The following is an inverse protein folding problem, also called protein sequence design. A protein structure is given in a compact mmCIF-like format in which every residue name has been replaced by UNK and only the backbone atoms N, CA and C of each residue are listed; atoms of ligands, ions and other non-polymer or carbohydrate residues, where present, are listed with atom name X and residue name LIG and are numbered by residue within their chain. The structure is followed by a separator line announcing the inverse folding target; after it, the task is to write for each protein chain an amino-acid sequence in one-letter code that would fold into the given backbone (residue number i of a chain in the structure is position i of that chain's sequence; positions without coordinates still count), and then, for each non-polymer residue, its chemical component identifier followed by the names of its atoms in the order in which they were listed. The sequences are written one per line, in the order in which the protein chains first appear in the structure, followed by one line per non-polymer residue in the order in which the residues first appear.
data_IF_508339425396
#
_entry.id   IF_508339425396
#
_cell.length_a   1.000
_cell.length_b   1.000
_cell.length_c   1.000
_cell.angle_alpha   90.00
_cell.angle_beta   90.00
_cell.angle_gamma   90.00
#
_symmetry.space_group_name_H-M   'P 1'
#
loop_
_entity.id
_entity.type
_entity.pdbx_description
1 polymer ?
#
# COMPACT_ATOMS: atom_id res chain seq x y z
N UNK A 1 23.26 2.59 15.91
CA UNK A 1 22.03 3.26 16.09
C UNK A 1 21.10 2.49 15.65
N UNK A 2 19.91 2.62 16.89
CA UNK A 2 19.06 1.91 16.26
C UNK A 2 17.65 2.88 16.05
N UNK A 3 17.50 2.31 15.06
CA UNK A 3 15.66 3.21 14.25
C UNK A 3 14.97 2.58 14.83
N UNK A 4 14.78 3.74 16.15
CA UNK A 4 13.24 3.61 16.89
C UNK A 4 12.26 3.92 15.80
N UNK A 5 11.82 3.33 14.87
CA UNK A 5 10.71 3.67 13.69
C UNK A 5 9.33 3.85 14.24
N UNK A 6 8.89 4.95 15.24
CA UNK A 6 7.32 5.10 15.25
C UNK A 6 6.70 6.02 13.43
N UNK A 7 6.41 4.77 12.94
CA UNK A 7 5.90 5.40 11.36
C UNK A 7 4.94 6.72 11.74
N UNK A 8 5.72 7.69 11.13
CA UNK A 8 4.57 8.66 11.07
C UNK A 8 3.64 8.37 10.15
N UNK A 9 2.18 7.98 10.77
CA UNK A 9 0.77 8.01 9.95
C UNK A 9 0.99 8.83 8.36
N UNK A 10 0.92 8.13 7.49
CA UNK A 10 0.84 8.39 6.61
C UNK A 10 -0.50 9.48 6.11
N UNK A 11 -0.44 11.13 6.45
CA UNK A 11 -1.42 11.76 6.14
C UNK A 11 -2.01 11.59 4.55
N UNK A 12 -3.11 10.48 3.97
CA UNK A 12 -3.52 10.62 2.70
C UNK A 12 -4.39 11.47 2.70
N UNK A 13 -3.83 13.36 3.22
CA UNK A 13 -4.75 14.10 2.60
C UNK A 13 -3.78 14.92 1.44
N UNK A 14 -4.08 14.62 0.27
CA UNK A 14 -3.85 15.77 -0.85
C UNK A 14 -4.62 17.14 0.25
N UNK A 15 -4.21 18.14 0.07
CA UNK A 15 -4.79 19.53 0.68
C UNK A 15 -5.54 19.38 -0.29
N UNK A 16 -7.15 19.74 0.52
CA UNK A 16 -8.28 20.26 0.11
C UNK A 16 -8.57 21.09 -1.01
N UNK A 17 -7.69 22.04 -0.67
CA UNK A 17 -7.22 23.13 -1.55
C UNK A 17 -6.55 22.78 -3.02
N UNK A 18 -5.79 22.00 -3.11
CA UNK A 18 -5.26 21.70 -4.43
C UNK A 18 -6.43 20.67 -5.32
N UNK A 19 -6.96 20.08 -4.61
CA UNK A 19 -8.18 19.47 -5.33
C UNK A 19 -9.29 20.84 -5.81
N UNK A 20 -9.68 21.43 -4.74
CA UNK A 20 -10.49 22.74 -5.31
C UNK A 20 -9.73 23.37 -6.08
N UNK A 21 -8.39 23.66 -6.12
CA UNK A 21 -7.46 24.78 -7.41
C UNK A 21 -8.13 23.76 -8.79
N UNK A 22 -7.63 22.68 -8.55
CA UNK A 22 -7.89 22.02 -9.83
C UNK A 22 -9.03 22.12 -10.48
N UNK A 23 -10.26 21.84 -9.48
CA UNK A 23 -11.81 21.99 -9.87
C UNK A 23 -12.07 22.99 -10.63
N UNK A 24 -11.53 24.03 -9.82
CA UNK A 24 -11.85 25.91 -10.52
C UNK A 24 -11.17 25.99 -11.76
N UNK A 25 -9.63 25.34 -12.30
CA UNK A 25 -8.91 26.06 -13.24
C UNK A 25 -10.25 25.46 -14.28
N UNK A 26 -10.55 23.75 -14.21
CA UNK A 26 -11.25 23.28 -15.27
C UNK A 26 -12.43 23.71 -15.43
N UNK A 27 -13.25 24.22 -14.68
CA UNK A 27 -14.56 25.45 -14.59
C UNK A 27 -14.24 26.27 -15.37
N UNK A 28 -13.16 27.13 -15.01
CA UNK A 28 -12.78 28.05 -16.18
C UNK A 28 -12.25 28.14 -17.47
N UNK A 29 -11.82 26.90 -17.95
CA UNK A 29 -11.14 26.35 -18.94
C UNK A 29 -12.65 26.09 -19.71
N UNK A 30 -13.30 25.31 -19.13
CA UNK A 30 -14.73 24.81 -20.25
C UNK A 30 -15.59 26.17 -20.11
N UNK A 31 -15.36 27.66 -19.27
CA UNK A 31 -16.49 28.57 -20.17
C UNK A 31 -15.86 29.50 -20.51
N UNK A 32 -14.40 29.55 -20.83
CA UNK A 32 -14.14 30.08 -21.78
C UNK A 32 -14.34 29.51 -23.38
N UNK A 33 -14.06 28.29 -23.55
CA UNK A 33 -14.41 27.07 -24.57
C UNK A 33 -15.90 27.61 -24.90
N UNK A 34 -16.74 27.39 -24.04
CA UNK A 34 -18.09 27.55 -24.24
C UNK A 34 -18.48 29.27 -24.66
N UNK A 35 -17.72 30.36 -24.53
CA UNK A 35 -17.99 31.73 -24.99
C UNK A 35 -17.00 32.08 -26.26
N UNK A 36 -16.27 31.61 -26.75
CA UNK A 36 -15.20 31.36 -27.79
C UNK A 36 -16.08 30.70 -29.10
N UNK A 37 -16.68 29.68 -28.90
CA UNK A 37 -17.69 28.90 -29.78
C UNK A 37 -18.79 29.44 -30.13
N UNK A 38 -19.28 30.63 -30.04
CA UNK A 38 -20.18 31.46 -30.43
C UNK A 38 -20.45 32.09 -31.79
N UNK A 39 -19.05 31.80 -32.36
CA UNK A 39 -18.68 32.88 -33.38
C UNK A 39 -18.27 31.75 -34.36
N UNK A 40 -18.87 31.19 -35.32
CA UNK A 40 -18.75 30.62 -36.94
C UNK A 40 -18.07 29.30 -36.80
N UNK A 41 -18.50 28.41 -37.14
CA UNK A 41 -17.91 27.77 -38.32
C UNK A 41 -16.54 26.67 -37.87
N UNK A 42 -16.62 25.58 -37.68
CA UNK A 42 -15.51 24.69 -38.25
C UNK A 42 -14.13 25.12 -38.81
N UNK A 43 -13.16 24.79 -37.86
CA UNK A 43 -11.67 24.18 -38.64
C UNK A 43 -10.56 24.25 -37.89
N UNK A 44 -10.24 22.75 -37.68
CA UNK A 44 -8.79 22.21 -37.38
C UNK A 44 -8.14 22.98 -36.05
N UNK A 45 -7.53 21.76 -35.67
CA UNK A 45 -6.43 22.25 -34.70
C UNK A 45 -6.34 22.78 -33.01
N UNK A 46 -6.66 22.11 -32.71
CA UNK A 46 -6.25 22.14 -30.98
C UNK A 46 -5.48 20.90 -30.49
N UNK A 47 -4.12 20.75 -30.59
CA UNK A 47 -2.93 19.51 -30.31
C UNK A 47 -3.09 19.67 -29.16
N UNK A 48 -4.03 18.30 -28.47
CA UNK A 48 -3.60 17.28 -27.03
C UNK A 48 -2.62 18.04 -26.35
N UNK A 49 -2.83 18.56 -25.23
CA UNK A 49 -2.50 18.89 -24.60
C UNK A 49 -2.10 17.70 -23.43
N UNK A 50 -0.92 16.93 -24.33
CA UNK A 50 0.14 15.27 -23.65
C UNK A 50 1.12 16.39 -22.62
N UNK A 51 0.50 17.15 -21.95
CA UNK A 51 2.15 17.02 -20.41
C UNK A 51 0.75 16.60 -19.60
N UNK A 52 1.73 15.22 -19.90
CA UNK A 52 1.16 13.70 -19.18
C UNK A 52 2.20 14.50 -17.73
N UNK A 53 1.18 15.20 -16.61
CA UNK A 53 1.58 15.23 -15.38
C UNK A 53 2.21 13.63 -15.09
N UNK A 54 3.41 13.41 -14.92
CA UNK A 54 4.15 12.52 -14.20
C UNK A 54 3.65 12.55 -12.73
N UNK A 55 2.58 12.25 -12.54
CA UNK A 55 2.10 11.79 -11.34
C UNK A 55 3.02 10.57 -10.69
N UNK A 56 4.45 11.20 -10.51
CA UNK A 56 5.39 10.58 -10.11
C UNK A 56 4.63 10.42 -8.34
N UNK A 57 4.17 9.00 -7.71
CA UNK A 57 3.83 8.96 -6.94
C UNK A 57 4.68 9.20 -5.63
N UNK A 58 4.12 10.71 -5.42
CA UNK A 58 5.08 11.62 -4.19
C UNK A 58 4.90 10.47 -2.89
N UNK A 59 6.40 9.53 -3.08
CA UNK A 59 6.30 8.70 -1.77
C UNK A 59 6.31 9.81 -0.52
N UNK A 60 5.60 9.55 0.51
CA UNK A 60 5.97 10.34 1.48
C UNK A 60 6.91 10.56 1.98
N UNK A 61 7.54 11.43 2.20
CA UNK A 61 9.27 12.02 2.23
C UNK A 61 9.03 11.63 4.40
N UNK A 62 9.47 10.86 4.76
CA UNK A 62 9.31 10.79 5.94
C UNK A 62 10.18 9.21 6.47
N UNK A 63 10.95 9.21 6.15
CA UNK A 63 12.20 8.82 6.77
C UNK A 63 13.08 9.81 7.01
N UNK A 64 14.28 9.72 8.44
CA UNK A 64 15.73 10.11 8.08
C UNK A 64 16.21 9.33 6.87
N UNK A 65 16.71 9.58 5.89
CA UNK A 65 17.70 9.06 5.21
C UNK A 65 18.68 8.08 5.13
N UNK A 66 19.04 8.14 6.65
CA UNK A 66 20.04 7.21 7.24
C UNK A 66 19.15 6.14 7.64
N UNK A 67 18.08 5.98 8.09
CA UNK A 67 17.05 4.55 8.16
C UNK A 67 15.79 4.34 7.36
N UNK A 68 16.03 4.39 6.34
CA UNK A 68 15.23 3.82 5.38
C UNK A 68 15.51 2.43 4.51
N UNK A 69 14.60 1.25 5.52
CA UNK A 69 14.51 0.16 4.94
C UNK A 69 12.93 0.32 4.39
N UNK A 70 12.95 -0.65 3.13
CA UNK A 70 12.30 -0.41 2.07
C UNK A 70 11.71 -2.19 2.37
N UNK A 71 10.44 -2.59 2.82
CA UNK A 71 9.74 -4.11 2.82
C UNK A 71 8.78 -4.16 1.79
N UNK A 72 9.09 -5.34 0.86
CA UNK A 72 8.20 -5.41 -0.36
C UNK A 72 7.96 -7.13 -0.20
N UNK A 73 6.37 -7.28 -0.18
CA UNK A 73 6.06 -8.42 0.09
C UNK A 73 5.92 -9.58 -1.72
N UNK A 74 6.27 -10.35 -1.79
CA UNK A 74 6.30 -10.66 -3.26
C UNK A 74 5.33 -12.04 -2.72
N UNK A 75 4.79 -12.95 -2.43
CA UNK A 75 4.01 -13.64 -2.00
C UNK A 75 2.73 -12.89 -2.50
N UNK A 76 2.02 -13.87 -3.55
CA UNK A 76 0.74 -13.46 -3.40
C UNK A 76 -0.72 -14.56 -2.87
N UNK A 77 -1.11 -13.77 -1.50
CA UNK A 77 -1.91 -14.74 -1.16
C UNK A 77 -3.64 -14.61 -1.40
N UNK A 78 -4.05 -15.88 -2.01
CA UNK A 78 -5.11 -16.21 -2.24
C UNK A 78 -6.21 -17.47 -1.73
N UNK A 79 -7.18 -17.27 -2.07
CA UNK A 79 -8.21 -18.37 -1.80
C UNK A 79 -8.47 -18.39 -0.27
N UNK A 80 -8.15 -17.65 0.62
CA UNK A 80 -7.92 -18.27 2.08
C UNK A 80 -9.38 -18.74 3.01
N UNK A 81 -9.54 -19.78 3.09
CA UNK A 81 -11.07 -20.21 3.43
C UNK A 81 -10.88 -20.84 4.54
N UNK A 82 -11.90 -21.31 5.70
CA UNK A 82 -12.02 -21.74 6.37
C UNK A 82 -11.60 -23.46 5.58
N UNK A 83 -10.80 -24.38 7.00
CA UNK A 83 -9.76 -25.42 6.10
C UNK A 83 -8.92 -25.53 5.81
N UNK A 84 -8.45 -24.61 4.84
CA UNK A 84 -7.35 -24.53 4.04
C UNK A 84 -5.95 -24.19 4.57
N UNK A 85 -5.23 -24.77 4.21
CA UNK A 85 -4.14 -24.66 4.35
C UNK A 85 -3.09 -23.72 4.48
N UNK A 86 -2.32 -22.89 5.51
CA UNK A 86 -1.77 -21.59 5.28
C UNK A 86 -0.54 -21.31 4.24
N UNK A 87 -1.05 -19.93 3.74
CA UNK A 87 0.00 -19.73 2.53
C UNK A 87 0.92 -19.34 3.17
N UNK A 88 2.23 -19.33 2.46
CA UNK A 88 3.58 -18.46 3.09
C UNK A 88 3.44 -17.30 2.71
N UNK A 89 4.30 -16.56 3.47
CA UNK A 89 4.47 -15.27 3.27
C UNK A 89 5.72 -14.98 3.01
N UNK A 90 6.16 -14.18 1.56
CA UNK A 90 7.37 -13.88 1.07
C UNK A 90 7.33 -12.59 1.20
N UNK A 91 8.97 -11.94 0.73
CA UNK A 91 9.21 -10.56 -0.15
C UNK A 91 10.73 -10.45 0.26
N UNK A 92 11.12 -8.97 -0.02
CA UNK A 92 12.35 -8.53 0.52
C UNK A 92 12.47 -7.18 0.77
N UNK A 93 13.73 -7.37 2.06
CA UNK A 93 13.79 -6.01 2.58
C UNK A 93 14.79 -5.18 1.69
N UNK A 94 14.93 -4.03 1.67
CA UNK A 94 15.92 -3.12 0.64
C UNK A 94 16.25 -1.99 1.28
N UNK A 95 17.72 -2.10 2.00
CA UNK A 95 18.63 -0.66 2.57
C UNK A 95 18.50 0.64 1.41
N UNK A 96 17.67 1.40 1.83
CA UNK A 96 17.11 2.99 1.23
C UNK A 96 18.08 3.81 1.50
N UNK A 97 19.04 3.23 3.08
CA UNK A 97 19.87 4.51 3.12
C UNK A 97 21.02 4.23 2.68
N UNK A 98 21.59 5.49 2.94
CA UNK A 98 23.29 5.47 2.88
C UNK A 98 24.65 4.66 3.49
N UNK A 99 23.97 4.38 4.18
CA UNK A 99 24.83 3.64 5.47
C UNK A 99 24.65 2.49 5.51
N UNK A 100 25.40 1.28 6.39
CA UNK A 100 24.69 -0.24 6.35
C UNK A 100 23.93 -0.06 7.29
N UNK A 101 23.04 -0.93 7.31
CA UNK A 101 21.86 -1.43 8.42
C UNK A 101 21.79 -3.12 8.68
N UNK A 102 22.20 -2.97 9.52
CA UNK A 102 21.67 -4.70 10.34
C UNK A 102 19.98 -5.00 10.22
N UNK A 103 19.29 -5.68 10.13
CA UNK A 103 17.91 -6.30 9.38
C UNK A 103 18.08 -7.63 10.47
N UNK A 104 17.69 -7.73 11.82
CA UNK A 104 18.01 -9.24 12.40
C UNK A 104 16.36 -9.81 12.23
N UNK A 105 15.39 -8.93 12.15
CA UNK A 105 14.39 -10.16 11.59
C UNK A 105 12.79 -9.10 10.99
N UNK A 106 12.45 -9.37 10.15
CA UNK A 106 10.56 -9.29 9.69
C UNK A 106 9.72 -9.82 10.40
N UNK A 107 8.95 -8.80 11.41
CA UNK A 107 7.77 -9.15 11.44
C UNK A 107 6.14 -8.81 11.26
N UNK A 108 5.64 -9.66 10.69
CA UNK A 108 4.23 -9.37 10.29
C UNK A 108 3.10 -9.03 11.04
N UNK A 109 1.90 -8.12 11.00
CA UNK A 109 1.03 -8.21 11.54
C UNK A 109 -0.11 -7.97 10.88
N UNK A 110 -1.36 -8.56 11.26
CA UNK A 110 -2.43 -7.88 10.31
C UNK A 110 -3.12 -6.67 11.32
N UNK A 111 -3.43 -5.93 10.41
CA UNK A 111 -3.65 -4.64 11.10
C UNK A 111 -5.55 -4.00 10.80
N UNK A 112 -5.65 -4.39 9.52
CA UNK A 112 -6.69 -3.99 9.18
C UNK A 112 -7.75 -5.24 8.19
N UNK A 113 -8.92 -5.64 8.26
CA UNK A 113 -9.29 -6.13 7.57
C UNK A 113 -10.79 -5.62 6.81
N UNK A 114 -10.35 -5.64 5.21
CA UNK A 114 -11.55 -4.60 4.51
C UNK A 114 -12.38 -5.39 3.81
N UNK A 115 -13.82 -5.58 4.37
CA UNK A 115 -14.68 -6.50 3.56
C UNK A 115 -14.67 -5.84 1.90
N UNK A 116 -15.06 -6.95 1.18
CA UNK A 116 -15.42 -6.84 0.30
C UNK A 116 -16.96 -5.87 -0.30
N UNK A 117 -17.12 -5.02 -1.08
CA UNK A 117 -18.34 -4.35 -1.31
C UNK A 117 -19.02 -5.71 -1.96
N UNK A 118 -20.57 -5.79 -1.12
CA UNK A 118 -21.37 -6.82 -1.46
C UNK A 118 -21.22 -8.05 -0.78
N UNK A 119 -20.17 -8.16 0.22
CA UNK A 119 -20.12 -9.34 1.27
C UNK A 119 -21.41 -9.48 2.00
N UNK A 120 -21.50 -10.57 2.26
CA UNK A 120 -22.94 -11.00 3.46
C UNK A 120 -22.59 -10.34 4.55
N UNK A 121 -24.02 -9.84 5.15
CA UNK A 121 -23.65 -9.51 6.65
C UNK A 121 -23.18 -10.18 7.58
N UNK A 122 -22.05 -9.28 8.35
CA UNK A 122 -21.56 -10.29 9.81
C UNK A 122 -20.36 -9.82 9.49
N UNK A 123 -19.75 -9.75 10.60
CA UNK A 123 -18.39 -9.59 11.28
C UNK A 123 -17.38 -10.32 10.39
N UNK A 124 -16.55 -9.31 9.59
CA UNK A 124 -14.80 -9.62 9.16
C UNK A 124 -13.92 -9.06 10.11
N UNK A 125 -13.33 -9.74 10.85
CA UNK A 125 -12.02 -8.59 11.53
C UNK A 125 -10.75 -9.63 11.73
N UNK A 126 -9.78 -9.35 12.00
CA UNK A 126 -8.24 -9.23 11.84
C UNK A 126 -8.25 -11.43 12.78
N UNK A 127 -9.43 -11.51 13.86
CA UNK A 127 -9.63 -12.43 14.21
C UNK A 127 -10.32 -13.89 13.58
N UNK A 128 -10.82 -13.47 12.38
CA UNK A 128 -10.89 -14.39 11.57
C UNK A 128 -9.31 -14.72 10.31
N UNK A 129 -8.77 -14.46 10.49
CA UNK A 129 -7.39 -14.21 9.87
C UNK A 129 -6.07 -15.18 11.04
N UNK A 130 -5.47 -16.01 10.85
CA UNK A 130 -4.20 -16.95 11.48
C UNK A 130 -3.30 -16.20 10.96
N UNK A 131 -2.26 -15.66 11.84
CA UNK A 131 -0.64 -15.61 11.35
C UNK A 131 0.07 -16.70 12.37
N UNK A 132 0.94 -17.54 11.33
CA UNK A 132 2.25 -18.39 11.65
C UNK A 132 3.23 -17.92 12.03
N UNK A 133 3.99 -18.29 12.85
CA UNK A 133 5.33 -17.75 12.52
C UNK A 133 5.60 -16.32 12.23
N UNK A 134 5.17 -15.09 12.73
CA UNK A 134 4.90 -13.65 12.40
C UNK A 134 6.16 -12.93 12.21
N UNK A 135 7.15 -13.71 13.26
CA UNK A 135 8.88 -13.01 12.94
C UNK A 135 9.67 -13.72 12.34
N UNK A 136 10.12 -13.45 11.18
CA UNK A 136 11.03 -13.96 9.92
C UNK A 136 12.52 -13.64 11.06
N UNK A 137 13.75 -14.59 10.88
CA UNK A 137 14.53 -13.95 10.98
C UNK A 137 15.41 -13.78 10.02
N UNK A 138 16.23 -12.90 9.78
CA UNK A 138 16.79 -12.55 8.42
C UNK A 138 18.28 -12.80 9.04
N UNK A 139 18.73 -11.74 10.00
CA UNK A 139 20.28 -11.60 10.71
C UNK A 139 21.50 -11.29 9.21
N UNK A 140 21.01 -10.49 8.45
CA UNK A 140 21.61 -9.83 7.41
C UNK A 140 22.17 -8.15 8.42
N UNK A 141 23.61 -7.66 7.49
CA UNK A 141 23.69 -6.93 7.38
C UNK A 141 23.22 -6.22 5.85
N UNK A 142 22.86 -4.82 5.53
CA UNK A 142 22.74 -4.73 3.92
C UNK A 142 23.93 -3.18 3.93
N UNK A 143 24.55 -3.71 3.33
CA UNK A 143 24.89 -2.33 2.47
C UNK A 143 23.82 -1.25 2.28
N UNK A 144 24.26 -0.17 2.09
CA UNK A 144 23.42 0.88 0.54
C UNK A 144 23.24 0.08 -0.47
N UNK A 145 21.57 0.42 -0.84
CA UNK A 145 21.32 -0.41 -2.09
C UNK A 145 21.14 -1.90 -2.05
N UNK A 146 21.64 -2.44 -0.87
CA UNK A 146 21.48 -4.30 -0.43
C UNK A 146 20.80 -4.55 -0.14
N UNK A 147 19.90 -5.25 -0.80
CA UNK A 147 18.44 -6.59 -0.23
C UNK A 147 18.92 -8.17 0.13
N UNK A 148 17.24 -8.36 0.60
CA UNK A 148 17.71 -9.85 1.40
C UNK A 148 16.36 -9.72 0.99
N UNK A 149 15.82 -11.45 0.77
CA UNK A 149 14.62 -12.49 0.29
C UNK A 149 14.21 -12.46 2.47
N UNK A 150 12.93 -11.95 2.65
CA UNK A 150 12.53 -13.00 3.85
C UNK A 150 10.94 -13.83 3.27
N UNK A 151 11.67 -14.60 4.41
CA UNK A 151 10.49 -16.23 4.37
C UNK A 151 10.30 -16.26 6.05
N UNK A 152 9.08 -17.29 6.52
CA UNK A 152 8.79 -17.94 7.60
C UNK A 152 7.63 -18.05 8.07
N UNK A 153 6.77 -16.67 7.49
CA UNK A 153 5.43 -16.50 7.96
C UNK A 153 4.59 -17.01 7.40
N UNK A 154 3.54 -17.64 7.71
CA UNK A 154 2.60 -18.45 7.20
C UNK A 154 0.69 -16.80 7.65
N UNK A 155 0.21 -17.32 6.34
CA UNK A 155 -1.21 -16.63 6.75
C UNK A 155 -2.36 -17.46 6.15
N UNK A 156 -3.25 -17.87 6.80
CA UNK A 156 -4.30 -18.64 7.00
C UNK A 156 -5.54 -17.96 7.31
N UNK A 157 -6.66 -18.54 7.08
CA UNK A 157 -8.06 -18.48 7.76
C UNK A 157 -8.35 -19.05 8.33
N UNK A 158 -9.18 -18.99 9.58
CA UNK A 158 -9.36 -19.58 10.59
C UNK A 158 -10.47 -20.33 10.96
N UNK A 159 -10.66 -21.05 10.88
CA UNK A 159 -11.55 -22.47 10.77
C UNK A 159 -12.57 -21.95 12.80
N UNK A 160 -13.83 -21.63 12.09
CA UNK A 160 -14.40 -20.93 13.40
C UNK A 160 -15.83 -22.18 13.51
N UNK A 161 -16.20 -22.09 14.54
CA UNK A 161 -17.63 -22.46 14.62
C UNK A 161 -19.07 -21.72 14.14
N UNK A 162 -18.45 -20.17 13.72
CA UNK A 162 -19.34 -19.33 13.39
C UNK A 162 -19.03 -18.95 11.71
N UNK A 163 -20.57 -18.29 11.56
CA UNK A 163 -20.60 -18.15 9.91
C UNK A 163 -19.34 -16.83 9.56
N UNK A 164 -18.72 -17.14 8.95
CA UNK A 164 -17.63 -15.80 8.65
C UNK A 164 -18.31 -15.94 6.67
N UNK A 165 -18.90 -15.82 6.26
CA UNK A 165 -19.12 -15.40 4.40
C UNK A 165 -19.12 -13.99 4.51
N UNK A 166 -18.96 -12.94 5.60
CA UNK A 166 -19.01 -11.66 6.03
C UNK A 166 -17.66 -11.60 5.36
N UNK A 167 -16.53 -12.52 5.18
CA UNK A 167 -15.29 -12.40 4.95
C UNK A 167 -15.04 -12.77 3.03
N UNK A 168 -16.01 -13.13 2.38
CA UNK A 168 -15.58 -13.80 1.16
C UNK A 168 -15.14 -12.00 0.33
N UNK A 169 -14.09 -12.56 -0.27
CA UNK A 169 -13.31 -11.13 -0.73
C UNK A 169 -12.59 -10.22 -0.39
N UNK A 170 -12.81 -10.07 1.18
CA UNK A 170 -12.01 -9.07 1.77
C UNK A 170 -10.03 -9.22 1.36
N UNK A 171 -10.07 -8.31 1.80
CA UNK A 171 -8.48 -7.14 1.80
C UNK A 171 -8.06 -7.27 3.04
N UNK A 172 -6.95 -8.14 3.67
CA UNK A 172 -6.10 -7.90 4.30
C UNK A 172 -5.17 -7.29 4.32
N UNK A 173 -5.08 -6.15 5.51
CA UNK A 173 -4.01 -5.17 4.97
C UNK A 173 -2.86 -5.78 6.53
N UNK A 174 -1.58 -5.92 5.98
CA UNK A 174 -0.66 -6.24 6.52
C UNK A 174 0.25 -5.30 6.73
N UNK A 175 1.11 -5.47 8.00
CA UNK A 175 2.17 -4.40 7.89
C UNK A 175 3.34 -5.19 8.84
N UNK A 176 4.07 -4.78 8.02
CA UNK A 176 5.79 -5.26 8.47
C UNK A 176 6.44 -4.45 9.06
N UNK A 177 7.26 -4.69 10.22
CA UNK A 177 7.82 -3.97 11.07
C UNK A 177 9.95 -4.64 11.07
N UNK A 178 11.10 -4.00 11.10
CA UNK A 178 11.85 -4.57 10.95
C UNK A 178 12.85 -4.12 12.16
N UNK A 179 13.31 -5.02 12.93
CA UNK A 179 14.69 -4.74 14.28
C UNK A 179 15.84 -5.31 13.70
#
# INVERSE_FOLDING_TARGET
MTCDGTPPLAATGAPVVALLALGLLAVVAGWVLVRTARGRVAAALVPVLLLGALVLPRQPASADPRCALRVDQTSVNVDLRPGAAPQPITGRVTNDAVEATRVAAVTVAVVEVVKAPGAAPGPCDASDYLLLDPRMPVDRELAPGGSVEFSGALIGFADKDTDQDGCQGARVVLRYTTS
#
